data_IF_756974470066
#
_entry.id   IF_756974470066
#
_cell.length_a   1.000
_cell.length_b   1.000
_cell.length_c   1.000
_cell.angle_alpha   90.00
_cell.angle_beta   90.00
_cell.angle_gamma   90.00
#
_symmetry.space_group_name_H-M   'P 1'
#
loop_
_entity.id
_entity.type
_entity.pdbx_description
1 polymer ?
#
# COMPACT_ATOMS: atom_id res chain seq x y z
N UNK A 1 -9.70 32.19 -1.56
CA UNK A 1 -10.63 31.60 -0.66
C UNK A 1 -11.73 31.20 -1.74
N UNK A 2 -12.07 31.34 -2.80
CA UNK A 2 -13.13 30.37 -3.69
C UNK A 2 -12.18 30.03 -4.39
N UNK A 3 -11.36 29.39 -4.79
CA UNK A 3 -10.64 28.22 -4.90
C UNK A 3 -10.19 27.16 -3.63
N UNK A 4 -9.83 27.55 -3.09
CA UNK A 4 -9.96 26.41 -1.65
C UNK A 4 -11.34 25.73 -1.26
N UNK A 5 -12.11 26.42 -1.20
CA UNK A 5 -13.67 25.89 -1.52
C UNK A 5 -14.74 24.92 -2.14
N UNK A 6 -14.11 25.33 -3.45
CA UNK A 6 -13.84 24.28 -5.17
C UNK A 6 -13.04 23.04 -4.72
N UNK A 7 -11.68 23.10 -4.42
CA UNK A 7 -11.19 22.24 -4.47
C UNK A 7 -11.23 21.23 -3.05
N UNK A 8 -11.93 21.60 -1.59
CA UNK A 8 -12.35 20.93 -0.37
C UNK A 8 -14.05 20.01 -1.06
N UNK A 9 -14.72 20.94 -1.36
CA UNK A 9 -15.90 20.38 -2.56
C UNK A 9 -16.01 19.31 -3.53
N UNK A 10 -15.01 19.77 -4.22
CA UNK A 10 -14.26 18.06 -5.16
C UNK A 10 -13.76 17.34 -4.48
N UNK A 11 -13.12 17.26 -3.89
CA UNK A 11 -12.07 16.25 -2.63
C UNK A 11 -13.41 15.11 -1.90
N UNK A 12 -14.23 16.73 -1.71
CA UNK A 12 -15.56 15.72 -0.74
C UNK A 12 -16.80 14.77 -1.66
N UNK A 13 -16.60 15.63 -3.22
CA UNK A 13 -17.66 14.75 -3.44
C UNK A 13 -16.59 13.53 -4.41
N UNK A 14 -15.99 13.33 -4.67
CA UNK A 14 -15.14 12.18 -5.60
C UNK A 14 -14.55 11.48 -5.02
N UNK A 15 -14.43 11.20 -3.51
CA UNK A 15 -13.38 10.36 -2.97
C UNK A 15 -14.45 9.06 -2.84
N UNK A 16 -16.03 9.53 -2.22
CA UNK A 16 -16.80 8.41 -1.83
C UNK A 16 -18.01 8.11 -2.28
N UNK A 17 -18.42 7.27 -3.07
CA UNK A 17 -19.69 6.91 -3.70
C UNK A 17 -20.42 5.97 -3.43
N UNK A 18 -20.97 5.81 -1.73
CA UNK A 18 -21.54 5.10 -1.37
C UNK A 18 -23.03 4.37 -1.63
N UNK A 19 -23.08 4.79 -2.85
CA UNK A 19 -24.56 4.46 -3.81
C UNK A 19 -24.02 3.77 -5.07
N UNK A 20 -22.38 3.81 -5.70
CA UNK A 20 -21.55 2.58 -6.19
C UNK A 20 -22.34 1.52 -6.71
N UNK A 21 -22.81 1.37 -7.81
CA UNK A 21 -23.30 -0.03 -8.12
C UNK A 21 -22.22 -0.65 -8.90
N UNK A 22 -21.94 -2.07 -9.06
CA UNK A 22 -21.07 -3.14 -10.29
C UNK A 22 -21.54 -2.63 -11.59
N UNK A 23 -23.05 -2.11 -11.87
CA UNK A 23 -23.48 -2.04 -13.10
C UNK A 23 -22.75 -0.74 -13.27
N UNK A 24 -22.66 0.40 -12.49
CA UNK A 24 -22.21 1.66 -12.51
C UNK A 24 -20.79 1.80 -13.15
N UNK A 25 -20.23 0.43 -12.19
CA UNK A 25 -18.63 0.46 -12.67
C UNK A 25 -18.24 -0.50 -13.63
N UNK A 26 -19.65 -0.88 -14.54
CA UNK A 26 -18.96 -1.87 -15.67
C UNK A 26 -19.33 -0.85 -16.84
N UNK A 27 -19.85 0.61 -16.65
CA UNK A 27 -20.20 1.73 -17.60
C UNK A 27 -19.03 2.89 -17.44
N UNK A 28 -17.92 2.45 -16.75
CA UNK A 28 -16.63 3.31 -16.92
C UNK A 28 -15.82 2.80 -17.85
N UNK A 29 -15.18 3.53 -18.50
CA UNK A 29 -14.17 3.49 -19.68
C UNK A 29 -12.76 2.97 -19.38
N UNK A 30 -12.18 2.20 -19.81
CA UNK A 30 -10.92 1.89 -19.39
C UNK A 30 -9.87 3.38 -19.47
N UNK A 31 -9.09 3.41 -18.61
CA UNK A 31 -8.03 4.93 -18.61
C UNK A 31 -6.55 4.79 -19.43
N UNK A 32 -6.33 3.60 -19.79
CA UNK A 32 -4.80 3.11 -20.20
C UNK A 32 -4.69 2.65 -21.51
N UNK A 33 -5.58 1.79 -21.31
CA UNK A 33 -5.59 1.17 -23.02
C UNK A 33 -7.34 0.49 -23.26
N UNK A 34 -7.87 1.10 -24.45
CA UNK A 34 -8.85 1.10 -24.79
C UNK A 34 -9.60 -0.40 -24.83
N UNK A 35 -8.76 -1.28 -24.86
CA UNK A 35 -9.31 -2.64 -24.59
C UNK A 35 -8.79 -3.15 -22.91
N UNK A 36 -8.19 -2.10 -22.33
CA UNK A 36 -8.12 -2.73 -21.14
C UNK A 36 -9.33 -2.96 -19.81
N UNK A 37 -8.88 -3.24 -18.68
CA UNK A 37 -9.78 -3.18 -17.65
C UNK A 37 -9.59 -2.70 -16.61
N UNK A 38 -8.30 -1.47 -16.43
CA UNK A 38 -8.20 -0.21 -16.09
C UNK A 38 -9.17 0.51 -15.69
N UNK A 39 -9.84 1.01 -14.73
CA UNK A 39 -10.71 2.29 -14.80
C UNK A 39 -11.18 3.14 -13.92
N UNK A 40 -11.15 4.12 -13.91
CA UNK A 40 -11.52 5.40 -12.13
C UNK A 40 -12.27 4.04 -11.20
N UNK A 41 -12.88 3.57 -11.66
CA UNK A 41 -13.67 2.59 -10.53
C UNK A 41 -12.76 1.27 -9.24
N UNK A 42 -12.21 1.27 -10.31
CA UNK A 42 -11.16 -0.19 -9.68
C UNK A 42 -9.40 0.47 -9.88
N UNK A 43 -9.47 1.84 -9.58
CA UNK A 43 -8.35 2.36 -9.43
C UNK A 43 -8.30 3.13 -7.89
N UNK A 44 -6.91 3.04 -6.96
CA UNK A 44 -7.22 3.88 -5.90
C UNK A 44 -6.78 5.53 -6.62
N UNK A 45 -7.20 5.93 -5.85
CA UNK A 45 -7.60 7.74 -5.31
C UNK A 45 -6.07 8.48 -5.73
N UNK A 46 -5.85 9.63 -5.97
CA UNK A 46 -4.47 10.00 -6.08
C UNK A 46 -5.27 11.23 -4.48
N UNK A 47 -3.86 11.06 -3.56
CA UNK A 47 -4.97 11.72 -2.07
C UNK A 47 -3.91 12.67 -1.58
N UNK A 48 -4.37 13.08 -0.40
CA UNK A 48 -3.26 13.97 0.29
C UNK A 48 -3.47 13.05 1.34
N UNK A 49 -2.32 12.63 2.19
CA UNK A 49 -1.77 12.08 3.33
C UNK A 49 -0.46 12.41 3.79
N UNK A 50 -0.19 11.80 5.05
CA UNK A 50 0.89 12.19 5.90
C UNK A 50 0.60 10.58 7.31
N UNK A 51 2.08 10.47 7.48
CA UNK A 51 1.88 9.09 8.32
C UNK A 51 3.97 9.48 8.58
N UNK A 52 4.12 8.97 9.82
CA UNK A 52 5.20 8.88 10.30
C UNK A 52 5.25 7.14 11.27
N UNK A 53 6.23 7.26 11.63
CA UNK A 53 7.27 5.71 12.39
C UNK A 53 8.38 6.47 12.82
N UNK A 54 8.34 6.14 14.08
CA UNK A 54 9.96 6.06 14.81
C UNK A 54 10.56 5.00 14.34
N UNK A 55 11.71 4.76 14.00
CA UNK A 55 12.53 3.62 13.83
C UNK A 55 13.75 4.01 14.97
N UNK A 56 14.18 2.79 15.67
CA UNK A 56 15.77 2.95 16.79
C UNK A 56 15.99 1.45 16.64
N UNK A 57 17.50 1.78 16.96
CA UNK A 57 18.02 0.59 17.36
C UNK A 57 17.28 -0.27 19.34
N UNK A 58 16.83 -1.73 19.07
CA UNK A 58 16.61 -2.45 20.14
C UNK A 58 17.26 -2.03 21.33
N UNK A 59 18.30 -2.23 21.26
CA UNK A 59 19.33 -1.76 22.83
C UNK A 59 18.81 -0.66 23.27
N UNK A 60 18.74 1.03 22.05
CA UNK A 60 18.96 1.79 22.42
C UNK A 60 17.11 2.13 23.10
N UNK A 61 16.11 1.90 22.51
CA UNK A 61 14.98 1.93 22.77
C UNK A 61 14.70 0.79 24.34
N UNK A 62 15.61 0.21 24.87
CA UNK A 62 15.19 -0.39 26.03
C UNK A 62 16.49 0.50 26.62
N UNK A 63 17.53 0.72 26.76
CA UNK A 63 18.20 1.86 27.56
C UNK A 63 17.03 3.17 27.88
N UNK A 64 16.12 3.45 27.31
CA UNK A 64 15.10 4.37 27.08
C UNK A 64 14.07 4.07 28.00
N UNK A 65 13.69 3.01 28.03
CA UNK A 65 12.51 2.23 28.72
C UNK A 65 11.53 2.56 27.31
N UNK A 66 11.95 2.31 26.61
CA UNK A 66 10.79 2.77 25.15
C UNK A 66 10.29 0.86 24.98
N UNK A 67 8.98 0.46 24.81
CA UNK A 67 8.79 -0.39 24.53
C UNK A 67 8.29 -0.17 23.11
N UNK A 68 8.62 -1.24 22.13
CA UNK A 68 8.97 -1.28 20.82
C UNK A 68 7.17 -1.86 20.23
N UNK A 69 6.79 -0.84 19.57
CA UNK A 69 5.45 -1.83 18.74
C UNK A 69 5.91 -3.35 18.00
N UNK A 70 6.66 -3.28 17.33
CA UNK A 70 7.18 -4.40 16.63
C UNK A 70 8.77 -4.34 15.97
N UNK A 71 9.04 -5.02 15.43
CA UNK A 71 10.52 -5.57 15.20
C UNK A 71 10.09 -5.65 13.05
N UNK A 72 11.29 -4.85 12.78
CA UNK A 72 11.81 -5.07 11.27
C UNK A 72 12.38 -6.28 11.39
N UNK A 73 11.56 -7.03 10.51
CA UNK A 73 12.20 -8.98 10.62
C UNK A 73 13.23 -9.30 9.31
N UNK A 74 12.50 -8.89 8.28
CA UNK A 74 13.13 -8.44 6.64
C UNK A 74 12.35 -7.43 6.25
N UNK A 75 13.36 -7.16 4.79
CA UNK A 75 12.92 -5.96 3.50
C UNK A 75 13.62 -6.39 2.58
N UNK A 76 12.86 -5.86 1.49
CA UNK A 76 13.63 -6.32 0.26
C UNK A 76 12.72 -5.18 -1.04
N UNK A 77 13.85 -4.49 -1.84
CA UNK A 77 13.20 -4.05 -3.15
C UNK A 77 13.68 -4.76 -4.43
N UNK A 78 12.90 -4.61 -5.01
CA UNK A 78 13.00 -5.60 -6.56
C UNK A 78 12.67 -4.85 -7.85
N UNK A 79 12.96 -4.79 -8.75
CA UNK A 79 12.80 -4.22 -9.92
C UNK A 79 11.92 -5.06 -11.05
N UNK A 80 11.18 -4.79 -11.64
CA UNK A 80 11.13 -5.23 -12.68
C UNK A 80 10.66 -4.14 -13.94
N UNK A 81 10.18 -4.44 -15.18
CA UNK A 81 10.03 -4.09 -16.64
C UNK A 81 8.83 -3.53 -16.46
N UNK A 82 9.08 -1.72 -16.63
CA UNK A 82 8.06 -0.92 -16.48
C UNK A 82 7.18 -0.87 -17.33
N UNK A 83 6.43 -1.91 -17.88
CA UNK A 83 5.29 -1.85 -18.75
C UNK A 83 4.41 -3.31 -17.52
N UNK A 84 5.40 -3.68 -16.92
CA UNK A 84 4.67 -4.16 -15.42
C UNK A 84 4.74 -4.17 -14.16
N UNK A 85 4.99 -2.87 -14.43
CA UNK A 85 4.83 -2.19 -12.87
C UNK A 85 4.31 -2.74 -11.74
N UNK A 86 3.17 -2.86 -12.17
CA UNK A 86 1.98 -3.14 -11.13
C UNK A 86 2.62 -4.95 -10.09
N UNK A 87 3.33 -5.45 -10.94
CA UNK A 87 3.57 -6.59 -10.54
C UNK A 87 5.06 -6.38 -9.42
N UNK A 88 5.83 -5.82 -9.30
CA UNK A 88 7.14 -5.08 -8.74
C UNK A 88 7.03 -5.77 -7.17
N UNK A 89 5.58 -6.31 -6.12
CA UNK A 89 5.34 -7.18 -5.41
C UNK A 89 5.47 -8.44 -5.03
N UNK A 90 5.63 -8.83 -6.43
CA UNK A 90 5.64 -10.26 -6.65
C UNK A 90 7.39 -10.76 -6.48
N UNK A 91 8.35 -10.48 -6.89
CA UNK A 91 9.62 -10.54 -6.72
C UNK A 91 10.05 -9.78 -5.67
N UNK A 92 9.83 -8.94 -4.98
CA UNK A 92 9.90 -8.31 -4.15
C UNK A 92 9.36 -9.23 -2.57
N UNK A 93 8.63 -9.10 -2.44
CA UNK A 93 7.48 -10.39 -1.73
C UNK A 93 8.57 -11.76 -0.97
N UNK A 94 9.05 -12.19 -2.64
CA UNK A 94 9.83 -13.70 -2.49
C UNK A 94 11.40 -13.50 -1.91
N UNK A 95 11.75 -12.29 -2.42
CA UNK A 95 12.86 -12.02 -1.56
C UNK A 95 12.76 -11.67 -0.25
N UNK A 96 12.04 -10.85 0.61
CA UNK A 96 11.61 -10.44 1.63
C UNK A 96 11.91 -11.80 2.04
N UNK A 97 10.62 -12.45 2.14
CA UNK A 97 10.83 -13.62 3.19
C UNK A 97 11.68 -14.64 3.00
N UNK A 98 12.23 -15.13 1.95
CA UNK A 98 13.44 -15.82 1.60
C UNK A 98 14.43 -15.25 2.70
N UNK A 99 14.58 -14.30 2.90
CA UNK A 99 15.92 -13.65 3.92
C UNK A 99 15.67 -14.11 5.24
N UNK A 100 14.11 -14.26 5.60
CA UNK A 100 14.21 -14.66 7.44
C UNK A 100 13.66 -16.27 7.49
N UNK A 101 13.77 -16.93 6.08
CA UNK A 101 13.18 -18.55 6.16
C UNK A 101 11.76 -18.62 6.37
N UNK A 102 10.64 -17.31 6.09
CA UNK A 102 9.30 -17.20 6.15
C UNK A 102 8.88 -17.11 5.05
N UNK A 103 7.50 -17.85 5.39
CA UNK A 103 6.67 -18.16 3.92
C UNK A 103 5.58 -17.13 4.36
N UNK A 104 4.34 -17.17 2.98
CA UNK A 104 3.45 -16.76 3.37
C UNK A 104 1.82 -17.21 4.38
N UNK A 105 2.39 -18.64 4.58
CA UNK A 105 1.18 -18.87 5.43
C UNK A 105 1.87 -18.42 7.00
N UNK A 106 2.75 -18.12 7.40
CA UNK A 106 3.28 -17.43 8.35
C UNK A 106 2.75 -16.28 9.19
N UNK A 107 2.29 -15.49 7.48
CA UNK A 107 1.84 -14.19 8.05
C UNK A 107 0.17 -14.27 8.25
N UNK A 108 -0.08 -13.24 9.49
CA UNK A 108 -1.12 -13.02 10.40
C UNK A 108 -1.84 -11.94 9.60
N UNK A 109 -1.01 -10.98 8.80
CA UNK A 109 -1.84 -10.03 8.38
C UNK A 109 -0.75 -9.63 7.36
N UNK A 110 -1.49 -8.78 5.94
CA UNK A 110 -0.99 -8.94 4.58
C UNK A 110 -1.34 -7.61 3.95
N UNK A 111 -0.81 -6.49 4.06
CA UNK A 111 -0.73 -5.89 3.77
C UNK A 111 -0.43 -5.21 2.18
N UNK A 112 -1.42 -5.23 1.28
CA UNK A 112 -0.79 -5.00 -0.10
C UNK A 112 -1.69 -3.79 -0.57
N UNK A 113 -1.02 -2.88 -0.91
CA UNK A 113 -1.02 -1.53 -1.73
C UNK A 113 -2.05 -1.88 -2.92
N UNK A 114 -2.80 -1.73 -3.12
CA UNK A 114 -4.25 -1.69 -4.00
C UNK A 114 -3.93 -0.80 -4.71
N UNK A 115 -3.23 -0.24 -6.22
CA UNK A 115 -2.92 0.43 -6.71
C UNK A 115 -3.82 0.71 -7.68
N UNK A 116 -3.92 -0.55 -8.34
CA UNK A 116 -5.04 -0.83 -9.16
C UNK A 116 -5.58 -2.17 -8.70
N UNK A 117 -7.19 -2.60 -8.61
CA UNK A 117 -7.93 -3.95 -8.40
C UNK A 117 -7.21 -5.24 -9.41
N UNK A 118 -6.63 -4.72 -10.49
CA UNK A 118 -6.09 -6.12 -11.92
C UNK A 118 -4.43 -6.42 -11.14
N UNK A 119 -4.18 -5.42 -10.60
CA UNK A 119 -2.37 -5.40 -9.86
C UNK A 119 -2.46 -6.05 -8.79
N UNK A 120 -3.46 -5.36 -7.60
CA UNK A 120 -3.36 -6.53 -6.87
C UNK A 120 -4.19 -7.61 -6.78
N UNK A 121 -4.79 -8.44 -7.54
CA UNK A 121 -5.29 -9.84 -7.61
C UNK A 121 -4.11 -10.35 -8.72
N UNK A 122 -3.38 -9.70 -9.27
CA UNK A 122 -2.22 -10.43 -10.04
C UNK A 122 -1.06 -10.77 -8.62
N UNK A 123 -0.66 -9.97 -7.97
CA UNK A 123 -0.11 -10.09 -6.90
C UNK A 123 -0.78 -11.32 -5.89
N UNK A 124 -1.76 -10.96 -5.94
CA UNK A 124 -2.69 -12.18 -4.61
C UNK A 124 -2.83 -13.93 -5.44
N UNK A 125 -2.54 -13.61 -6.60
CA UNK A 125 -2.81 -14.94 -7.40
C UNK A 125 -1.45 -15.61 -7.04
N UNK A 126 -0.52 -14.58 -7.96
CA UNK A 126 1.01 -15.34 -7.66
C UNK A 126 1.87 -15.99 -6.08
N UNK A 127 1.36 -15.49 -5.59
CA UNK A 127 1.50 -15.63 -3.99
C UNK A 127 0.85 -16.70 -3.46
N UNK A 128 -0.49 -17.13 -3.61
CA UNK A 128 -1.65 -17.80 -3.07
C UNK A 128 -1.82 -16.89 -1.80
N UNK A 129 -1.65 -15.65 -1.85
CA UNK A 129 -2.30 -15.02 -0.72
C UNK A 129 -3.78 -14.97 0.19
N UNK A 130 -3.69 -15.32 0.93
CA UNK A 130 -5.06 -15.52 1.48
C UNK A 130 -6.16 -14.35 1.93
N UNK A 131 -6.96 -14.45 1.19
CA UNK A 131 -7.87 -12.92 1.00
C UNK A 131 -8.20 -12.77 2.40
N UNK A 132 -8.55 -13.68 3.27
CA UNK A 132 -9.53 -13.21 4.85
C UNK A 132 -8.00 -12.49 6.01
N UNK A 133 -6.88 -12.71 5.22
CA UNK A 133 -5.64 -12.01 6.00
C UNK A 133 -4.85 -10.86 4.68
N UNK A 134 -5.65 -10.72 3.58
CA UNK A 134 -5.01 -9.40 3.05
C UNK A 134 -6.02 -8.16 3.12
N UNK A 135 -5.09 -6.97 3.24
CA UNK A 135 -6.12 -5.81 3.69
C UNK A 135 -7.49 -5.94 4.47
N UNK A 136 -7.31 -6.68 5.70
CA UNK A 136 -8.47 -6.71 6.48
C UNK A 136 -9.42 -5.66 6.48
N UNK A 137 -8.51 -4.25 6.66
CA UNK A 137 -8.83 -3.42 7.47
C UNK A 137 -9.12 -2.03 5.90
N UNK A 138 -9.22 -2.56 4.74
CA UNK A 138 -9.23 -1.54 3.27
C UNK A 138 -7.74 -1.46 2.52
N UNK A 139 -7.64 -1.32 1.27
CA UNK A 139 -6.07 -0.78 0.89
C UNK A 139 -6.27 0.78 0.01
N UNK A 140 -5.55 0.90 -0.42
CA UNK A 140 -5.89 2.02 -1.60
C UNK A 140 -6.69 2.34 -2.04
N UNK A 141 -8.00 1.02 -2.64
CA UNK A 141 -8.99 1.86 -3.61
C UNK A 141 -9.91 2.14 -2.72
N UNK A 142 -10.13 1.54 -1.51
CA UNK A 142 -10.85 2.13 -0.44
C UNK A 142 -10.85 3.15 0.62
N UNK A 143 -9.44 3.13 0.75
CA UNK A 143 -9.19 4.42 1.54
C UNK A 143 -8.56 5.52 1.04
N UNK A 144 -7.59 5.07 -0.05
CA UNK A 144 -6.90 6.16 -0.89
C UNK A 144 -5.28 5.86 -0.90
N UNK A 145 -4.72 6.66 -1.56
CA UNK A 145 -3.16 6.67 -1.68
C UNK A 145 -2.46 7.58 -2.43
N UNK A 146 -2.19 8.17 -0.85
CA UNK A 146 -1.42 9.13 -0.65
C UNK A 146 0.08 8.53 -0.58
N UNK A 147 1.02 8.92 -1.88
CA UNK A 147 1.79 8.28 -2.58
C UNK A 147 3.10 8.32 -1.80
N UNK A 148 3.18 9.47 -1.55
CA UNK A 148 4.55 9.55 -0.41
C UNK A 148 3.90 9.07 1.14
N UNK A 149 3.15 8.69 1.62
CA UNK A 149 2.87 8.21 2.76
C UNK A 149 2.38 6.98 2.76
N UNK A 150 1.73 6.72 1.99
CA UNK A 150 1.02 4.81 1.74
C UNK A 150 2.17 4.10 2.89
N UNK A 151 3.46 3.60 2.11
CA UNK A 151 4.35 2.72 2.75
C UNK A 151 4.20 2.69 4.10
N UNK A 152 3.94 3.89 4.50
CA UNK A 152 4.19 4.15 6.11
C UNK A 152 2.94 3.89 6.55
N UNK A 153 1.33 4.15 6.42
CA UNK A 153 0.21 4.20 6.65
C UNK A 153 0.00 2.58 6.66
N UNK A 154 0.13 2.16 5.97
CA UNK A 154 0.07 0.48 5.66
C UNK A 154 0.91 0.02 6.69
N UNK A 155 1.68 0.25 6.86
CA UNK A 155 2.89 -0.46 8.32
C UNK A 155 2.11 -0.14 9.50
N UNK A 156 1.71 1.19 9.18
CA UNK A 156 1.42 1.41 10.83
C UNK A 156 -0.57 0.03 11.08
N UNK A 157 -0.96 0.62 10.14
CA UNK A 157 -2.47 -0.28 9.84
C UNK A 157 -2.24 -2.12 10.25
N UNK A 158 -0.59 -2.39 9.83
CA UNK A 158 -0.31 -3.91 9.70
C UNK A 158 -0.28 -4.11 11.21
N UNK A 159 0.21 -2.58 11.75
CA UNK A 159 0.90 -3.29 13.30
C UNK A 159 -0.34 -2.86 14.60
N UNK A 160 -1.36 -2.01 14.12
CA UNK A 160 -2.50 -2.21 14.83
C UNK A 160 -3.28 -3.41 14.35
N UNK A 161 -2.99 -3.99 13.72
CA UNK A 161 -4.37 -4.69 13.24
C UNK A 161 -3.07 -6.28 14.15
N UNK A 162 -2.11 -6.12 13.85
CA UNK A 162 -1.48 -7.51 14.64
C UNK A 162 -1.73 -7.53 16.34
N UNK A 163 -1.82 -6.30 16.61
CA UNK A 163 -2.13 -6.10 17.97
C UNK A 163 -3.46 -6.10 18.58
N UNK A 164 -4.52 -5.98 17.23
CA UNK A 164 -5.55 -6.47 17.97
C UNK A 164 -6.19 -8.02 18.16
N UNK A 165 -5.46 -8.55 16.76
CA UNK A 165 -5.50 -10.26 16.52
C UNK A 165 -4.39 -10.76 17.50
N UNK A 166 -3.38 -10.54 17.86
CA UNK A 166 -2.41 -11.14 18.98
C UNK A 166 -1.77 -12.07 17.78
N UNK A 167 -1.57 -11.38 16.97
CA UNK A 167 -0.66 -12.07 15.69
C UNK A 167 1.15 -12.02 15.62
N UNK A 168 1.11 -12.66 14.91
CA UNK A 168 2.73 -12.18 15.71
C UNK A 168 3.33 -11.73 14.06
N UNK A 169 3.01 -11.87 12.94
CA UNK A 169 3.99 -11.78 11.28
C UNK A 169 2.74 -10.89 10.58
N UNK A 170 3.67 -9.94 10.12
CA UNK A 170 2.66 -9.41 9.30
C UNK A 170 3.52 -8.80 7.69
N UNK A 171 3.24 -9.10 6.79
CA UNK A 171 4.00 -8.75 5.26
C UNK A 171 3.07 -7.13 5.15
N UNK A 172 4.27 -6.36 4.72
CA UNK A 172 3.77 -4.46 4.49
C UNK A 172 4.20 -4.72 2.78
N UNK A 173 3.47 -4.72 1.60
CA UNK A 173 3.84 -4.44 0.15
C UNK A 173 3.28 -3.64 -0.70
N UNK A 174 4.09 -2.94 -1.53
CA UNK A 174 3.27 -1.95 -2.55
C UNK A 174 4.42 -2.08 -3.92
N UNK A 175 3.51 -1.81 -4.99
CA UNK A 175 4.38 -1.39 -6.18
C UNK A 175 4.91 0.41 -6.09
N UNK A 176 5.81 0.75 -6.72
CA UNK A 176 6.73 1.97 -6.86
C UNK A 176 6.51 2.21 -8.22
N UNK A 177 6.54 3.02 -8.83
CA UNK A 177 6.04 3.54 -10.34
C UNK A 177 6.49 5.05 -10.23
N UNK A 178 7.11 5.49 -9.46
CA UNK A 178 6.97 6.73 -9.02
C UNK A 178 8.88 6.49 -9.39
N UNK A 179 10.25 7.97 -10.00
CA UNK A 179 11.11 7.98 -9.87
C UNK A 179 11.93 7.32 -8.87
N UNK A 180 12.61 6.53 -8.69
CA UNK A 180 13.55 6.35 -7.75
C UNK A 180 14.74 7.77 -7.54
N UNK A 181 15.14 8.77 -7.96
CA UNK A 181 15.62 9.59 -8.30
C UNK A 181 15.10 10.51 -7.34
N UNK A 182 13.93 10.55 -7.09
CA UNK A 182 13.76 11.84 -5.95
C UNK A 182 13.51 10.98 -4.77
N UNK A 183 14.47 9.87 -4.40
CA UNK A 183 14.36 9.64 -3.26
C UNK A 183 16.04 9.41 -2.65
N UNK A 184 16.98 9.86 -3.52
CA UNK A 184 18.16 10.13 -3.47
C UNK A 184 18.88 11.62 -3.45
N UNK A 185 17.93 12.33 -3.95
CA UNK A 185 18.57 13.64 -4.32
C UNK A 185 18.10 14.49 -3.12
N UNK A 186 19.34 15.11 -2.47
CA UNK A 186 18.68 16.03 -1.26
C UNK A 186 18.13 17.19 -1.81
N UNK A 187 16.81 17.75 -1.34
CA UNK A 187 16.13 18.92 -1.55
C UNK A 187 16.76 19.75 -2.21
N UNK A 188 16.98 20.19 -3.27
CA UNK A 188 17.37 21.57 -3.37
C UNK A 188 16.67 22.58 -2.42
N UNK A 189 17.15 23.36 -1.84
CA UNK A 189 16.46 24.62 -1.08
C UNK A 189 15.94 25.29 -2.24
N UNK A 190 14.93 25.61 -1.96
CA UNK A 190 13.70 27.09 -3.24
C UNK A 190 14.58 28.37 -2.57
#
# INVERSE_FOLDING_TARGET
HLRNRRQRQMCIRDSVRAEATIEDMARLKPVFDPEGTVTAGNSSGINDGAAAVVLMERSLAESRGLRPMARLVSYAVAGVEPEVMGIGPVPAIRECLGKCDLTVGDMDVIELNEAFAAQALAVIREHDLPLEKTNPNGSGISLGHPVGATGCIITIKALYELQRIGGRYALVSMCIGLSLIHISEPTRPC
#
